data_IF_723558043990
#
_entry.id   IF_723558043990
#
_cell.length_a   1.000
_cell.length_b   1.000
_cell.length_c   1.000
_cell.angle_alpha   90.00
_cell.angle_beta   90.00
_cell.angle_gamma   90.00
#
_symmetry.space_group_name_H-M   'P 1'
#
loop_
_entity.id
_entity.type
_entity.pdbx_description
1 polymer ?
#
# COMPACT_ATOMS: atom_id res chain seq x y z
N UNK A 1 17.65 6.81 0.31
CA UNK A 1 16.71 5.45 1.26
C UNK A 1 16.38 5.75 2.33
N UNK A 2 15.09 5.91 2.89
CA UNK A 2 14.59 5.96 4.14
C UNK A 2 15.15 4.85 4.87
N UNK A 3 15.03 4.31 5.97
CA UNK A 3 15.52 3.43 6.88
C UNK A 3 13.50 2.66 6.51
N UNK A 4 12.50 3.18 6.57
CA UNK A 4 11.40 2.28 6.20
C UNK A 4 11.29 1.80 5.11
N UNK A 5 11.91 2.39 3.81
CA UNK A 5 12.07 1.66 2.63
C UNK A 5 13.34 0.39 3.03
N UNK A 6 14.37 0.61 3.75
CA UNK A 6 15.37 -0.26 3.57
C UNK A 6 14.33 -1.45 4.15
N UNK A 7 13.71 -1.57 5.21
CA UNK A 7 12.80 -2.50 5.96
C UNK A 7 12.02 -3.17 5.23
N UNK A 8 11.28 -2.53 4.31
CA UNK A 8 10.06 -2.97 3.12
C UNK A 8 11.01 -3.64 2.22
N UNK A 9 12.06 -2.95 1.98
CA UNK A 9 12.84 -3.54 0.76
C UNK A 9 13.62 -5.50 0.95
N UNK A 10 13.67 -5.14 2.21
CA UNK A 10 14.49 -6.45 2.73
C UNK A 10 13.02 -7.69 3.40
N UNK A 11 11.69 -6.95 3.50
CA UNK A 11 10.58 -7.47 3.83
C UNK A 11 10.28 -8.08 2.48
N UNK A 12 10.15 -7.32 1.80
CA UNK A 12 9.72 -7.87 0.41
C UNK A 12 10.36 -8.90 -0.69
N UNK A 13 11.59 -8.94 -0.21
CA UNK A 13 12.94 -9.75 -0.89
C UNK A 13 12.63 -11.44 -0.26
N UNK A 14 12.95 -10.98 1.13
CA UNK A 14 12.49 -12.59 2.13
C UNK A 14 11.11 -13.17 1.76
N UNK A 15 9.98 -12.13 1.15
CA UNK A 15 8.76 -12.52 1.18
C UNK A 15 8.43 -13.46 0.26
N UNK A 16 9.01 -13.06 -1.26
CA UNK A 16 9.24 -13.72 -2.24
C UNK A 16 10.10 -14.94 -2.43
N UNK A 17 11.39 -14.76 -1.59
CA UNK A 17 12.44 -15.98 -1.90
C UNK A 17 10.89 -17.49 -0.96
N UNK A 18 10.66 -17.12 0.13
CA UNK A 18 9.77 -17.65 0.92
C UNK A 18 8.50 -18.60 0.31
N UNK A 19 8.49 -17.54 -0.97
CA UNK A 19 6.89 -18.33 -2.01
C UNK A 19 7.73 -19.41 -2.73
N UNK A 20 9.12 -19.76 -3.00
CA UNK A 20 9.52 -20.48 -3.67
C UNK A 20 9.29 -20.16 -5.16
N UNK A 21 9.58 -19.34 -5.97
CA UNK A 21 9.21 -18.57 -7.14
C UNK A 21 9.84 -18.20 -7.28
N UNK A 22 11.08 -17.96 -6.75
CA UNK A 22 12.19 -16.95 -7.10
C UNK A 22 13.07 -17.56 -7.71
N UNK A 23 14.10 -17.70 -8.94
CA UNK A 23 15.45 -18.02 -9.40
C UNK A 23 16.57 -17.71 -8.68
N UNK A 24 16.73 -16.25 -9.82
CA UNK A 24 17.22 -15.00 -8.78
C UNK A 24 17.32 -13.60 -8.38
N UNK A 25 17.66 -13.27 -7.70
CA UNK A 25 17.62 -11.67 -7.59
C UNK A 25 18.72 -10.95 -7.16
N UNK A 26 18.31 -9.56 -7.51
CA UNK A 26 19.37 -8.69 -6.89
C UNK A 26 18.75 -7.07 -6.58
N UNK A 27 19.15 -6.28 -5.53
CA UNK A 27 18.81 -5.12 -4.92
C UNK A 27 19.84 -3.65 -5.81
N UNK A 28 19.30 -3.05 -5.66
CA UNK A 28 20.19 -1.58 -6.02
C UNK A 28 19.61 -0.48 -5.56
N UNK A 29 19.73 -0.42 -4.27
CA UNK A 29 18.89 0.95 -3.49
C UNK A 29 17.07 0.52 -3.17
N UNK A 30 16.40 1.03 -3.64
CA UNK A 30 15.01 1.15 -3.81
C UNK A 30 14.40 0.35 -4.85
N UNK A 31 15.33 -0.31 -5.95
CA UNK A 31 15.10 -1.14 -6.39
C UNK A 31 15.54 -2.08 -6.66
N UNK A 32 14.59 -3.64 -6.42
CA UNK A 32 14.84 -4.99 -6.79
C UNK A 32 14.27 -5.94 -8.36
N UNK A 33 15.24 -6.70 -8.59
CA UNK A 33 15.18 -7.00 -9.71
C UNK A 33 15.21 -8.66 -8.96
N UNK A 34 14.27 -9.33 -9.86
CA UNK A 34 13.82 -11.06 -9.86
C UNK A 34 13.07 -11.69 -10.77
N UNK A 35 14.37 -12.13 -11.36
CA UNK A 35 13.99 -13.92 -11.76
C UNK A 35 13.32 -14.49 -11.66
N UNK A 36 11.86 -14.97 -12.11
CA UNK A 36 11.33 -15.62 -11.72
C UNK A 36 11.11 -17.60 -12.26
N UNK A 37 11.25 -18.10 -11.16
CA UNK A 37 11.21 -20.27 -12.01
C UNK A 37 10.48 -20.58 -13.42
N UNK A 38 9.41 -19.00 -13.33
CA UNK A 38 8.86 -19.35 -15.10
C UNK A 38 9.24 -18.44 -15.94
N UNK A 39 10.74 -18.08 -16.01
CA UNK A 39 11.50 -17.11 -17.12
C UNK A 39 10.87 -16.27 -16.79
N UNK A 40 9.94 -15.42 -16.11
CA UNK A 40 9.80 -13.81 -16.04
C UNK A 40 10.43 -13.26 -15.14
N UNK A 41 10.94 -11.87 -15.78
CA UNK A 41 11.78 -10.67 -14.67
C UNK A 41 10.83 -9.97 -14.42
N UNK A 42 10.99 -9.61 -13.23
CA UNK A 42 10.28 -8.34 -12.80
C UNK A 42 11.29 -7.62 -11.88
N UNK A 43 11.12 -5.99 -11.92
CA UNK A 43 11.50 -5.26 -11.65
C UNK A 43 10.98 -4.55 -10.81
N UNK A 44 10.84 -4.62 -9.34
CA UNK A 44 9.99 -3.68 -8.42
C UNK A 44 10.80 -2.18 -7.56
N UNK A 45 10.28 -0.91 -7.62
CA UNK A 45 10.78 0.23 -7.21
C UNK A 45 9.59 0.48 -5.99
N UNK A 46 10.23 0.08 -4.96
CA UNK A 46 9.82 1.20 -3.73
C UNK A 46 9.59 2.78 -3.85
N UNK A 47 9.02 3.60 -3.90
CA UNK A 47 9.08 4.68 -4.46
C UNK A 47 8.21 5.63 -2.72
N UNK A 48 9.23 6.61 -2.15
CA UNK A 48 9.05 7.27 -1.11
C UNK A 48 8.32 8.84 -1.93
N UNK A 49 8.15 9.50 -2.59
CA UNK A 49 7.96 10.42 -2.84
C UNK A 49 7.03 10.70 -4.46
N UNK A 50 6.41 11.12 -4.91
CA UNK A 50 5.90 11.20 -6.24
C UNK A 50 6.61 11.23 -6.80
N UNK A 51 6.52 10.65 -8.32
CA UNK A 51 6.87 10.20 -9.26
C UNK A 51 6.38 11.20 -10.88
N UNK A 52 7.42 11.97 -11.42
CA UNK A 52 6.37 12.59 -12.81
C UNK A 52 6.24 11.59 -14.02
N UNK A 53 5.42 11.74 -14.43
CA UNK A 53 5.01 11.27 -15.36
C UNK A 53 5.93 10.90 -16.67
N UNK A 54 6.88 11.49 -16.64
CA UNK A 54 8.59 11.25 -17.68
C UNK A 54 9.07 10.07 -16.99
N UNK A 55 9.19 9.79 -15.67
CA UNK A 55 10.58 9.28 -14.89
C UNK A 55 9.12 8.08 -14.65
N UNK A 56 7.83 7.60 -14.58
CA UNK A 56 7.43 6.74 -15.08
C UNK A 56 6.83 5.94 -16.66
N UNK A 57 7.19 6.76 -17.68
CA UNK A 57 7.21 6.34 -18.67
C UNK A 57 8.64 6.12 -19.51
N UNK A 58 9.70 6.82 -18.68
CA UNK A 58 11.05 6.36 -19.06
C UNK A 58 11.70 4.53 -18.24
N UNK A 59 10.97 4.76 -17.31
CA UNK A 59 10.62 3.08 -16.57
C UNK A 59 10.20 2.05 -17.59
N UNK A 60 8.88 2.31 -17.73
CA UNK A 60 8.01 1.63 -18.39
C UNK A 60 8.33 1.31 -19.49
N UNK A 61 9.12 2.11 -20.65
CA UNK A 61 9.82 2.02 -21.61
C UNK A 61 11.45 1.02 -21.64
N UNK A 62 12.20 1.82 -20.61
CA UNK A 62 12.83 0.89 -20.49
C UNK A 62 13.26 -0.54 -20.66
N UNK A 63 12.37 -0.91 -19.48
CA UNK A 63 11.79 -2.14 -18.62
C UNK A 63 11.33 -3.10 -20.12
N UNK A 64 10.28 -2.89 -20.76
CA UNK A 64 9.67 -3.05 -21.44
C UNK A 64 10.39 -3.52 -22.91
N UNK A 65 10.91 -2.67 -22.94
CA UNK A 65 12.15 -3.30 -24.50
C UNK A 65 13.19 -4.16 -23.76
N UNK A 66 13.54 -4.47 -22.06
CA UNK A 66 14.13 -5.30 -22.19
C UNK A 66 13.27 -6.94 -21.94
N UNK A 67 12.33 -6.91 -22.24
CA UNK A 67 10.86 -7.91 -21.89
C UNK A 67 11.20 -8.07 -19.44
N UNK A 68 11.62 -6.69 -19.36
CA UNK A 68 11.63 -7.12 -18.00
C UNK A 68 10.45 -6.40 -17.42
N UNK A 69 8.78 -6.73 -16.35
CA UNK A 69 8.00 -6.72 -16.41
C UNK A 69 8.26 -5.63 -15.17
N UNK A 70 7.39 -4.02 -14.94
CA UNK A 70 7.64 -3.18 -13.74
C UNK A 70 6.59 -3.12 -12.91
N UNK A 71 7.05 -3.60 -11.49
CA UNK A 71 6.32 -3.42 -10.55
C UNK A 71 6.41 -1.83 -9.40
N UNK A 72 5.56 -1.13 -9.87
CA UNK A 72 6.12 0.53 -8.39
C UNK A 72 5.26 -0.04 -6.99
N UNK A 73 5.34 -0.05 -5.81
CA UNK A 73 4.63 -0.32 -5.18
C UNK A 73 5.30 1.36 -3.83
N UNK A 74 4.32 2.34 -3.83
CA UNK A 74 4.59 3.17 -2.82
C UNK A 74 4.39 3.46 -1.46
N UNK A 75 5.23 4.58 -0.91
CA UNK A 75 5.01 4.11 0.65
C UNK A 75 3.54 4.53 0.72
N UNK A 76 2.72 4.25 1.71
CA UNK A 76 0.90 4.72 2.07
C UNK A 76 0.97 6.01 2.45
N UNK A 77 1.35 6.83 3.05
CA UNK A 77 1.23 8.50 3.46
C UNK A 77 1.48 8.62 2.19
N UNK A 78 1.91 8.41 1.33
CA UNK A 78 1.30 9.23 -0.66
C UNK A 78 0.03 9.19 -0.83
N UNK A 79 -0.71 7.93 -0.61
CA UNK A 79 -2.29 7.89 -0.92
C UNK A 79 -3.18 8.64 0.44
N UNK A 80 -2.63 9.93 1.03
CA UNK A 80 -3.68 10.40 2.01
C UNK A 80 -4.22 11.85 1.25
N UNK A 81 -5.51 12.03 1.58
CA UNK A 81 -6.11 11.72 2.79
C UNK A 81 -7.29 10.39 2.54
N UNK A 82 -6.61 9.38 3.46
CA UNK A 82 -7.88 8.48 4.01
C UNK A 82 -8.73 7.34 2.93
N UNK A 83 -8.65 6.47 2.83
CA UNK A 83 -9.49 5.26 2.86
C UNK A 83 -11.08 6.20 3.06
N UNK A 84 -11.59 5.38 1.78
CA UNK A 84 -12.94 5.79 1.37
C UNK A 84 -13.14 7.43 0.79
N UNK A 85 -12.56 8.32 0.96
CA UNK A 85 -12.53 9.78 0.43
C UNK A 85 -12.63 9.72 -1.32
N UNK A 86 -13.28 10.81 -1.41
CA UNK A 86 -13.18 11.21 -2.67
C UNK A 86 -12.19 11.93 -2.86
N UNK A 87 -11.04 11.93 -3.05
CA UNK A 87 -9.86 13.11 -3.51
C UNK A 87 -9.43 12.98 -5.06
N UNK A 88 -8.72 14.25 -5.41
CA UNK A 88 -8.61 14.40 -6.70
C UNK A 88 -7.09 13.90 -7.01
N UNK A 89 -7.06 12.98 -7.60
CA UNK A 89 -5.89 12.26 -8.64
C UNK A 89 -4.83 13.27 -8.51
N UNK A 90 -3.33 12.97 -7.95
CA UNK A 90 -2.07 13.50 -8.58
C UNK A 90 -1.94 13.06 -10.21
N UNK A 91 -0.73 13.85 -10.52
CA UNK A 91 -0.89 13.51 -12.26
C UNK A 91 0.26 12.04 -11.95
N UNK A 92 0.68 11.30 -11.54
CA UNK A 92 0.99 10.49 -10.97
C UNK A 92 -0.02 8.96 -11.02
N UNK A 93 -0.22 9.27 -10.00
CA UNK A 93 -1.60 8.46 -9.72
C UNK A 93 -2.53 8.17 -11.43
N UNK A 94 -2.81 8.84 -11.61
CA UNK A 94 -3.90 9.42 -12.45
C UNK A 94 -2.55 8.32 -13.79
N UNK A 95 -1.40 8.74 -14.14
CA UNK A 95 -1.03 7.99 -15.05
C UNK A 95 -0.86 6.50 -14.91
N UNK A 96 -0.38 6.28 -13.96
CA UNK A 96 -0.86 4.67 -13.15
C UNK A 96 -1.81 4.06 -13.03
N UNK A 97 -3.05 5.03 -13.12
CA UNK A 97 -4.44 4.20 -12.90
C UNK A 97 -4.79 3.81 -14.43
N UNK A 98 -4.09 4.86 -15.37
CA UNK A 98 -4.16 4.80 -16.76
C UNK A 98 -3.68 2.98 -17.58
N UNK A 99 -2.54 3.01 -16.62
CA UNK A 99 -1.42 1.32 -17.13
C UNK A 99 -2.08 0.82 -15.70
N UNK A 100 -2.03 0.44 -15.17
CA UNK A 100 -2.45 -0.98 -13.65
C UNK A 100 -4.19 -0.94 -14.01
N UNK A 101 -5.39 -0.56 -14.64
CA UNK A 101 -6.47 -0.94 -14.17
C UNK A 101 -6.71 -0.65 -12.90
N UNK A 102 -6.49 0.69 -13.08
CA UNK A 102 -6.83 1.31 -11.16
C UNK A 102 -6.25 1.12 -10.19
N UNK A 103 -5.46 0.09 -10.15
CA UNK A 103 -4.85 -0.74 -8.76
C UNK A 103 -3.60 0.07 -8.50
N UNK A 104 -2.92 0.48 -7.91
CA UNK A 104 -1.82 1.01 -7.36
C UNK A 104 -1.55 0.08 -6.52
N UNK A 105 -0.23 -0.10 -5.84
CA UNK A 105 0.30 -1.44 -4.43
C UNK A 105 1.07 0.07 -3.35
N UNK A 106 0.63 -0.62 -2.20
CA UNK A 106 1.43 0.29 -1.12
C UNK A 106 2.26 -0.64 -0.56
N UNK A 107 2.71 -0.25 0.73
CA UNK A 107 3.75 -0.16 1.19
C UNK A 107 4.09 0.60 2.80
N UNK A 108 3.65 0.21 3.78
CA UNK A 108 3.73 0.16 5.60
C UNK A 108 4.79 -0.27 6.18
N UNK A 109 5.45 0.58 7.33
CA UNK A 109 6.03 -0.28 7.94
C UNK A 109 6.22 0.34 9.55
N UNK A 110 6.05 -0.73 10.39
CA UNK A 110 5.61 -0.82 11.67
C UNK A 110 7.20 -1.48 12.32
N UNK A 111 8.35 -0.89 13.27
CA UNK A 111 9.07 -1.19 13.64
C UNK A 111 10.07 -2.34 12.65
N UNK A 112 9.79 -3.17 12.84
CA UNK A 112 11.00 -4.04 11.67
C UNK A 112 9.62 -4.96 10.72
N UNK A 113 8.52 -4.43 10.64
CA UNK A 113 7.79 -5.33 10.04
C UNK A 113 7.15 -4.52 8.68
N UNK A 114 7.19 -4.87 7.93
CA UNK A 114 6.52 -4.24 6.70
C UNK A 114 5.45 -4.76 6.08
N UNK A 115 4.08 -4.22 5.49
CA UNK A 115 3.23 -4.21 5.22
C UNK A 115 2.44 -4.07 3.68
N UNK A 116 2.53 -5.13 2.99
CA UNK A 116 2.14 -4.27 1.48
C UNK A 116 0.90 -4.75 0.93
N UNK A 117 -0.13 -3.60 0.50
CA UNK A 117 -1.20 -4.13 -0.19
C UNK A 117 -1.38 -3.15 -1.21
N UNK A 118 -2.78 -4.02 -1.86
CA UNK A 118 -3.41 -2.73 -2.73
C UNK A 118 -4.25 -1.56 -2.50
N UNK A 119 -3.79 -0.62 -3.58
CA UNK A 119 -4.91 0.55 -3.63
C UNK A 119 -5.54 0.70 -4.65
N UNK A 120 -6.95 0.55 -4.34
CA UNK A 120 -8.10 0.62 -5.58
C UNK A 120 -8.69 2.01 -5.58
N UNK A 121 -8.50 2.41 -6.87
CA UNK A 121 -8.79 3.84 -7.47
C UNK A 121 -10.41 4.12 -8.12
N UNK A 122 -11.39 3.87 -7.27
CA UNK A 122 -12.92 3.68 -7.90
C UNK A 122 -13.41 4.93 -8.15
N UNK A 123 -13.99 4.91 -9.03
CA UNK A 123 -14.87 5.86 -10.21
C UNK A 123 -13.85 6.12 -11.42
N UNK A 124 -14.17 7.25 -12.26
CA UNK A 124 -13.83 7.76 -13.32
C UNK A 124 -13.71 9.10 -13.21
N UNK A 125 -12.51 9.30 -13.90
CA UNK A 125 -12.12 10.76 -14.72
C UNK A 125 -11.19 11.24 -13.29
N UNK A 126 -10.92 12.30 -12.91
CA UNK A 126 -9.68 12.74 -12.16
C UNK A 126 -9.98 12.81 -10.23
N UNK A 127 -11.17 12.85 -10.17
CA UNK A 127 -11.48 12.85 -8.46
C UNK A 127 -12.14 11.36 -8.27
N UNK A 128 -11.68 10.78 -7.64
CA UNK A 128 -11.90 9.26 -7.36
C UNK A 128 -11.61 9.07 -6.09
N UNK A 129 -12.27 7.79 -5.60
CA UNK A 129 -11.98 7.30 -3.97
C UNK A 129 -11.47 6.51 -3.85
N UNK A 130 -10.08 6.58 -2.80
CA UNK A 130 -9.10 5.75 -2.50
C UNK A 130 -9.39 4.84 -1.70
N UNK A 131 -9.52 3.54 -2.11
CA UNK A 131 -9.72 2.07 -1.14
C UNK A 131 -8.28 1.31 -1.07
N UNK A 132 -8.15 1.01 -0.18
CA UNK A 132 -7.00 0.09 0.41
C UNK A 132 -7.69 -1.72 0.60
N UNK A 133 -6.77 -2.27 0.14
CA UNK A 133 -7.09 -3.56 0.13
C UNK A 133 -6.67 -4.46 1.31
N UNK A 134 -6.67 -5.62 1.34
CA UNK A 134 -6.41 -6.40 2.31
C UNK A 134 -4.84 -6.76 1.82
N UNK A 135 -3.88 -7.08 2.94
CA UNK A 135 -2.57 -7.60 2.67
C UNK A 135 -2.30 -8.42 0.84
N UNK A 136 -1.26 -8.32 0.33
CA UNK A 136 -0.74 -9.28 -0.77
C UNK A 136 -0.19 -10.62 -0.72
N UNK A 137 -0.72 -11.81 -0.96
CA UNK A 137 0.00 -12.45 -1.03
C UNK A 137 1.15 -12.73 -2.19
N UNK A 138 1.88 -12.60 -1.60
CA UNK A 138 3.15 -12.90 -2.45
C UNK A 138 3.05 -13.83 -3.70
N UNK A 139 2.76 -14.81 -3.41
CA UNK A 139 2.73 -16.07 -3.58
C UNK A 139 1.63 -15.71 -5.64
N UNK A 140 0.88 -14.79 -5.47
CA UNK A 140 -0.25 -14.39 -6.53
C UNK A 140 0.82 -13.44 -7.59
N UNK A 141 2.13 -12.99 -6.95
CA UNK A 141 3.25 -11.93 -8.28
C UNK A 141 2.91 -12.48 -9.72
N UNK A 142 2.44 -12.03 -10.21
CA UNK A 142 2.64 -12.41 -11.82
C UNK A 142 3.21 -11.22 -13.22
N UNK A 143 3.24 -11.47 -14.26
CA UNK A 143 3.50 -10.72 -15.26
C UNK A 143 2.32 -10.37 -15.83
N UNK A 144 2.16 -9.34 -16.39
CA UNK A 144 1.05 -9.04 -18.05
C UNK A 144 1.32 -8.23 -18.48
N UNK A 145 0.46 -8.18 -19.72
CA UNK A 145 0.77 -6.61 -20.76
C UNK A 145 -0.50 -5.77 -20.52
N UNK A 146 -0.12 -4.82 -20.48
CA UNK A 146 -1.27 -3.47 -20.20
C UNK A 146 -0.90 -3.17 -21.55
N UNK A 147 -2.13 -2.27 -22.08
CA UNK A 147 -2.09 -1.14 -23.41
C UNK A 147 -3.18 -0.07 -23.36
N UNK A 148 -2.26 0.74 -23.55
CA UNK A 148 -2.71 2.48 -23.41
C UNK A 148 -2.77 2.70 -24.59
N UNK A 149 -4.31 3.25 -25.19
CA UNK A 149 -4.41 3.49 -26.36
C UNK A 149 -5.46 5.16 -26.37
N UNK A 150 -5.57 5.82 -25.21
CA UNK A 150 -6.46 7.40 -25.26
C UNK A 150 -5.53 8.11 -24.46
N UNK A 151 -3.95 7.49 -24.05
CA UNK A 151 -3.54 8.84 -23.17
C UNK A 151 -2.24 8.81 -23.75
N UNK A 152 -2.76 10.27 -24.18
CA UNK A 152 -1.29 10.78 -25.38
C UNK A 152 0.13 10.90 -24.34
N UNK A 153 0.51 10.16 -23.41
CA UNK A 153 1.69 10.44 -22.49
C UNK A 153 2.31 9.11 -22.21
N UNK A 154 1.12 8.04 -21.99
CA UNK A 154 1.21 6.91 -21.95
C UNK A 154 1.20 5.85 -22.81
N UNK A 155 0.99 5.99 -24.51
CA UNK A 155 0.65 5.39 -25.07
C UNK A 155 0.98 4.37 -25.47
N UNK A 156 1.00 3.21 -25.52
CA UNK A 156 1.80 1.91 -26.11
C UNK A 156 1.07 0.83 -25.10
N UNK A 157 2.18 -0.13 -25.06
CA UNK A 157 1.86 -1.37 -24.49
C UNK A 157 3.08 -1.74 -23.68
N UNK A 158 3.10 -2.06 -22.08
CA UNK A 158 3.60 -1.73 -20.94
C UNK A 158 3.64 -3.43 -20.43
N UNK A 159 4.81 -4.00 -20.14
CA UNK A 159 5.16 -4.98 -19.76
C UNK A 159 5.12 -4.80 -18.04
N UNK A 160 3.97 -4.78 -16.72
CA UNK A 160 3.66 -4.60 -15.79
C UNK A 160 4.09 -6.04 -14.89
N UNK A 161 4.26 -6.21 -13.80
CA UNK A 161 3.73 -6.74 -12.30
C UNK A 161 2.62 -6.31 -11.65
N UNK A 162 2.05 -7.14 -10.75
CA UNK A 162 1.03 -7.27 -9.96
C UNK A 162 1.07 -8.40 -9.40
N UNK A 163 0.07 -8.12 -7.99
CA UNK A 163 -0.82 -9.44 -7.26
C UNK A 163 -1.69 -9.84 -7.77
N UNK A 164 -1.93 -10.94 -8.00
CA UNK A 164 -3.50 -11.15 -8.08
C UNK A 164 -4.46 -10.63 -7.28
N UNK A 165 -5.77 -10.00 -7.52
CA UNK A 165 -6.62 -10.27 -6.54
C UNK A 165 -7.06 -11.05 -5.64
N UNK A 166 -6.95 -11.38 -4.13
CA UNK A 166 -7.23 -12.25 -3.49
C UNK A 166 -8.25 -12.72 -4.38
N UNK A 167 -9.18 -13.95 -4.56
CA UNK A 167 -10.05 -14.22 -4.85
C UNK A 167 -10.91 -14.20 -4.19
N UNK A 168 -12.14 -13.63 -3.99
CA UNK A 168 -12.53 -12.89 -2.76
C UNK A 168 -13.03 -13.75 -1.69
N UNK A 169 -12.27 -13.03 -0.80
CA UNK A 169 -11.94 -13.81 0.42
C UNK A 169 -13.12 -14.21 1.14
N UNK A 170 -13.99 -15.12 1.33
CA UNK A 170 -14.95 -15.76 1.76
C UNK A 170 -14.72 -14.70 3.34
N UNK A 171 -15.89 -14.30 3.60
CA UNK A 171 -16.29 -13.58 4.81
C UNK A 171 -15.44 -14.12 5.68
N UNK A 172 -14.59 -13.68 6.89
CA UNK A 172 -13.98 -14.19 7.44
C UNK A 172 -14.63 -14.92 8.50
N UNK A 173 -14.41 -15.96 8.92
CA UNK A 173 -15.75 -16.87 9.62
C UNK A 173 -15.56 -15.61 10.66
N UNK A 174 -16.48 -15.70 12.21
CA UNK A 174 -16.90 -15.04 12.58
C UNK A 174 -15.35 -15.21 13.82
N UNK A 175 -14.59 -14.15 14.15
CA UNK A 175 -13.26 -14.38 14.39
C UNK A 175 -13.92 -14.68 16.11
N UNK A 176 -12.83 -14.91 16.86
CA UNK A 176 -13.87 -14.31 18.23
C UNK A 176 -12.52 -12.68 18.48
N UNK A 177 -13.25 -11.94 19.11
CA UNK A 177 -12.54 -10.98 19.42
C UNK A 177 -11.22 -10.67 20.11
N UNK A 178 -10.64 -10.03 18.89
CA UNK A 178 -9.26 -9.98 19.77
C UNK A 178 -9.10 -9.16 21.03
N UNK A 179 -8.15 -9.43 22.15
CA UNK A 179 -7.85 -8.72 23.37
C UNK A 179 -8.08 -6.96 22.93
N UNK A 180 -7.68 -6.53 21.56
CA UNK A 180 -7.66 -5.58 21.21
C UNK A 180 -8.31 -4.97 20.53
N UNK A 181 -9.93 -5.57 20.40
CA UNK A 181 -10.81 -5.45 19.75
C UNK A 181 -11.84 -3.96 20.70
N UNK A 182 -11.30 -3.86 21.92
CA UNK A 182 -11.86 -2.32 22.78
C UNK A 182 -10.90 -1.17 21.61
N UNK A 183 -9.78 -1.20 21.31
CA UNK A 183 -9.09 -0.57 21.10
C UNK A 183 -9.15 0.17 19.58
N UNK A 184 -9.71 -1.02 18.60
CA UNK A 184 -10.35 -0.73 17.45
C UNK A 184 -11.47 0.19 17.49
N UNK A 185 -12.45 -0.33 18.30
CA UNK A 185 -13.68 0.16 19.00
C UNK A 185 -13.33 1.58 18.82
N UNK A 186 -12.87 2.11 19.70
CA UNK A 186 -12.49 3.73 19.46
C UNK A 186 -12.07 4.04 19.10
N UNK A 187 -11.28 3.84 18.08
CA UNK A 187 -11.19 4.33 16.78
C UNK A 187 -11.65 4.19 15.88
N UNK A 188 -13.03 4.02 15.63
CA UNK A 188 -14.33 3.38 15.04
C UNK A 188 -13.91 2.50 13.96
N UNK A 189 -12.70 1.50 14.41
CA UNK A 189 -12.98 0.71 13.40
C UNK A 189 -13.44 -0.91 13.53
N UNK A 190 -13.79 -2.16 12.82
CA UNK A 190 -13.62 -3.19 13.00
C UNK A 190 -12.53 -4.47 13.64
N UNK A 191 -12.68 -5.21 14.29
CA UNK A 191 -11.71 -5.61 15.08
C UNK A 191 -10.78 -6.23 14.07
N UNK A 192 -9.25 -6.36 13.97
CA UNK A 192 -8.27 -6.59 13.47
C UNK A 192 -8.06 -6.16 12.13
N UNK A 193 -8.62 -4.78 12.47
CA UNK A 193 -8.16 -4.17 11.44
C UNK A 193 -7.29 -3.67 10.67
N UNK A 194 -6.01 -3.56 9.63
CA UNK A 194 -5.06 -3.21 8.86
C UNK A 194 -4.50 -2.11 10.03
N UNK A 195 -3.06 -2.00 9.68
CA UNK A 195 -1.88 -0.88 10.05
C UNK A 195 -2.32 0.22 9.64
N UNK A 196 -2.41 0.27 8.11
CA UNK A 196 -3.05 1.98 7.71
C UNK A 196 -4.43 2.03 7.67
N UNK A 197 -5.13 1.76 8.12
CA UNK A 197 -6.38 1.86 8.53
C UNK A 197 -6.59 2.57 10.12
N UNK A 198 -6.10 1.64 10.86
CA UNK A 198 -5.35 2.62 12.36
C UNK A 198 -4.83 3.61 12.28
N UNK A 199 -3.62 3.57 11.57
CA UNK A 199 -3.23 5.71 11.11
C UNK A 199 -4.04 6.37 10.50
N UNK A 200 -4.77 5.96 9.46
CA UNK A 200 -5.92 6.52 8.95
C UNK A 200 -6.90 7.55 9.84
N UNK A 201 -7.60 6.53 10.70
CA UNK A 201 -8.81 6.22 11.82
C UNK A 201 -7.78 7.50 12.87
N UNK A 202 -6.59 7.03 13.23
CA UNK A 202 -6.37 7.63 14.10
C UNK A 202 -5.91 9.74 13.94
N UNK A 203 -5.41 9.97 12.59
CA UNK A 203 -5.22 11.47 12.02
C UNK A 203 -6.59 12.09 11.82
N UNK A 204 -7.48 11.16 11.49
CA UNK A 204 -9.07 11.81 11.42
C UNK A 204 -9.85 12.30 12.59
N UNK A 205 -9.72 11.44 13.66
CA UNK A 205 -9.78 11.99 14.90
C UNK A 205 -8.74 12.55 15.56
N UNK A 206 -7.74 12.44 15.62
CA UNK A 206 -7.12 13.60 16.11
C UNK A 206 -6.99 15.01 15.40
N UNK A 207 -7.38 14.77 14.34
CA UNK A 207 -8.10 16.43 13.90
C UNK A 207 -9.41 16.96 14.56
N UNK A 208 -10.29 15.88 14.27
CA UNK A 208 -11.73 16.27 15.09
C UNK A 208 -11.31 16.83 16.52
N UNK A 209 -10.95 15.56 17.50
CA UNK A 209 -10.48 16.12 18.84
C UNK A 209 -9.41 16.69 19.49
N UNK A 210 -8.72 17.68 18.49
CA UNK A 210 -7.84 18.00 18.49
C UNK A 210 -7.78 19.82 19.59
N UNK A 211 -7.01 19.46 20.75
CA UNK A 211 -8.00 20.61 21.89
C UNK A 211 -8.17 21.87 21.36
N UNK A 212 -6.95 22.59 20.29
CA UNK A 212 -6.51 23.63 19.82
C UNK A 212 -7.81 24.09 19.17
N UNK A 213 -8.53 22.98 18.23
CA UNK A 213 -9.04 23.03 17.07
C UNK A 213 -11.24 22.97 17.97
N UNK A 214 -11.16 21.72 18.67
CA UNK A 214 -12.47 21.41 19.45
C UNK A 214 -12.85 21.92 20.59
N UNK A 215 -13.66 22.67 21.11
CA UNK A 215 -13.89 23.29 22.13
C UNK A 215 -15.04 23.12 22.74
N UNK A 216 -15.43 21.70 22.87
CA UNK A 216 -16.00 20.69 23.27
C UNK A 216 -15.13 20.26 25.04
N UNK A 217 -15.57 20.10 26.16
CA UNK A 217 -14.98 20.36 27.27
C UNK A 217 -14.43 18.62 27.21
N UNK A 218 -15.02 17.70 26.55
CA UNK A 218 -14.83 16.26 26.75
C UNK A 218 -13.57 15.94 25.84
N UNK A 219 -13.22 17.08 24.66
CA UNK A 219 -12.28 16.88 23.55
C UNK A 219 -10.99 16.28 24.71
N UNK A 220 -10.83 17.08 25.08
CA UNK A 220 -9.16 16.60 25.86
C UNK A 220 -9.29 14.85 26.15
N UNK A 221 -10.41 14.15 27.50
CA UNK A 221 -10.73 13.15 27.50
C UNK A 221 -10.44 12.14 26.29
N UNK A 222 -11.52 12.19 25.31
CA UNK A 222 -11.81 11.69 24.07
C UNK A 222 -10.17 11.62 23.04
N UNK A 223 -9.37 12.31 23.12
CA UNK A 223 -8.04 12.71 22.85
C UNK A 223 -7.63 11.94 23.05
N UNK A 224 -7.47 11.32 24.28
CA UNK A 224 -6.50 10.80 25.65
C UNK A 224 -6.37 9.31 25.32
N UNK A 225 -7.96 9.05 25.29
CA UNK A 225 -8.76 7.73 24.49
C UNK A 225 -7.98 7.40 23.22
N UNK A 226 -7.86 8.37 22.40
CA UNK A 226 -7.49 7.86 21.37
C UNK A 226 -6.05 7.50 20.97
N UNK A 227 -5.04 8.27 21.78
CA UNK A 227 -3.83 8.59 21.80
C UNK A 227 -3.68 6.60 22.46
N UNK A 228 -4.17 6.18 23.27
CA UNK A 228 -4.07 5.17 24.29
C UNK A 228 -4.37 3.95 23.35
N UNK A 229 -5.47 4.08 22.39
CA UNK A 229 -5.82 3.13 22.05
C UNK A 229 -5.02 3.14 20.31
N UNK A 230 -4.30 4.27 20.08
CA UNK A 230 -3.72 4.11 18.54
C UNK A 230 -2.02 3.67 19.56
N UNK A 231 -1.51 3.97 20.35
CA UNK A 231 -0.13 3.62 20.73
C UNK A 231 -0.76 1.99 21.05
N UNK A 232 -1.34 1.52 21.76
CA UNK A 232 -1.48 -0.17 21.80
C UNK A 232 -1.69 -0.89 20.58
N UNK A 233 -2.49 -0.51 19.51
CA UNK A 233 -2.60 -1.09 18.12
C UNK A 233 -1.15 -1.06 17.40
N UNK A 234 -0.37 0.27 17.61
CA UNK A 234 1.08 0.61 16.84
C UNK A 234 1.78 -0.52 17.70
N UNK A 235 1.98 -0.93 18.81
CA UNK A 235 2.69 -1.88 19.37
C UNK A 235 2.57 -3.15 19.28
N UNK A 236 1.15 -3.24 19.17
CA UNK A 236 0.84 -4.93 18.66
C UNK A 236 1.16 -5.08 17.37
N UNK A 237 1.14 -4.43 16.47
CA UNK A 237 2.01 -4.35 14.89
C UNK A 237 3.35 -4.04 14.60
N UNK A 238 4.38 -3.49 16.11
CA UNK A 238 6.07 -3.55 15.85
C UNK A 238 6.18 -5.03 16.59
N UNK A 239 5.41 -6.22 17.05
CA UNK A 239 5.60 -6.93 17.68
C UNK A 239 5.74 -6.95 19.25
N UNK A 240 5.84 -5.97 19.88
CA UNK A 240 5.78 -5.74 20.87
C UNK A 240 4.42 -6.16 21.79
N UNK A 241 4.66 -7.38 22.64
CA UNK A 241 3.27 -8.50 22.79
C UNK A 241 2.45 -7.18 23.69
N UNK A 242 1.68 -6.74 23.79
CA UNK A 242 0.25 -5.92 24.77
C UNK A 242 -0.01 -6.79 25.72
N UNK A 243 0.38 -6.49 26.30
CA UNK A 243 -0.52 -6.98 28.25
C UNK A 243 -1.78 -7.47 28.05
#
# INVERSE_FOLDING_TARGET
>A
MRYDTFVAAEHYVLSLQATGMVETWYTDGDMMHFKLKSGEEVLTYLIEYPLSVQNILHHLTTNTQKGISTLFIFWADMFLPAHDDLYPLEDWMEALATVQENTLYGFEVAGRNAFFFPVYLDGVGRVRRIRHGELVDFRTLHAYSSEVKHDDALRGRWALAGFGTPTQARPPAPRKATPLAKFYAVLGLPDASTLLAVKVAYRQMAREYHPDRNPDPHAHQRMAQINDAYERLLAYYEGYDAP
#
